data_IF_917088409239
#
_entry.id   IF_917088409239
#
_cell.length_a   1.000
_cell.length_b   1.000
_cell.length_c   1.000
_cell.angle_alpha   90.00
_cell.angle_beta   90.00
_cell.angle_gamma   90.00
#
_symmetry.space_group_name_H-M   'P 1'
#
loop_
_entity.id
_entity.type
_entity.pdbx_description
1 polymer ?
#
# COMPACT_ATOMS: atom_id res chain seq x y z
N UNK A 1 -20.26 17.48 -22.44
CA UNK A 1 -20.99 16.28 -21.30
C UNK A 1 -19.98 16.66 -19.87
N UNK A 2 -20.48 16.52 -18.91
CA UNK A 2 -19.36 16.48 -17.81
C UNK A 2 -18.96 15.35 -17.40
N UNK A 3 -17.36 15.51 -17.86
CA UNK A 3 -16.86 14.20 -17.27
C UNK A 3 -16.99 14.38 -15.59
N UNK A 4 -17.97 13.61 -15.43
CA UNK A 4 -17.89 13.58 -13.71
C UNK A 4 -16.61 12.43 -13.19
N UNK A 5 -15.81 13.25 -12.55
CA UNK A 5 -14.38 12.12 -11.91
C UNK A 5 -15.33 11.84 -10.36
N UNK A 6 -15.49 9.82 -11.31
CA UNK A 6 -16.11 9.33 -10.42
C UNK A 6 -15.04 8.77 -9.14
N UNK A 7 -15.16 8.80 -7.80
CA UNK A 7 -14.26 8.20 -6.73
C UNK A 7 -14.42 6.64 -7.29
N UNK A 8 -12.92 6.20 -6.58
CA UNK A 8 -12.57 4.62 -6.88
C UNK A 8 -13.57 3.79 -6.34
N UNK A 9 -14.51 2.69 -6.69
CA UNK A 9 -15.20 1.82 -6.42
C UNK A 9 -14.51 0.80 -5.40
N UNK A 10 -14.34 0.00 -4.47
CA UNK A 10 -13.80 -0.66 -3.84
C UNK A 10 -13.83 -1.91 -3.94
N UNK A 11 -12.20 -2.27 -4.07
CA UNK A 11 -12.28 -3.63 -4.89
C UNK A 11 -12.97 -4.61 -4.01
N UNK A 12 -12.91 -5.85 -5.33
CA UNK A 12 -13.48 -6.99 -4.97
C UNK A 12 -12.67 -8.03 -3.94
N UNK A 13 -12.76 -8.33 -2.61
CA UNK A 13 -11.95 -8.94 -2.28
C UNK A 13 -12.74 -9.92 -1.28
N UNK A 14 -11.96 -10.71 -0.59
CA UNK A 14 -13.01 -11.83 0.33
C UNK A 14 -12.07 -12.24 1.32
N UNK A 15 -11.96 -12.48 2.95
CA UNK A 15 -13.59 -11.24 2.83
C UNK A 15 -13.42 -9.98 2.03
N UNK A 16 -14.68 -9.17 2.14
CA UNK A 16 -14.80 -8.26 1.92
C UNK A 16 -14.05 -7.03 2.89
N UNK A 17 -13.75 -5.67 2.36
CA UNK A 17 -13.87 -4.72 3.44
C UNK A 17 -14.74 -4.08 4.04
N UNK A 18 -14.30 -3.84 5.39
CA UNK A 18 -14.56 -3.47 6.56
C UNK A 18 -15.28 -2.12 6.09
N UNK A 19 -14.72 -1.39 5.39
CA UNK A 19 -14.81 0.62 5.44
C UNK A 19 -14.19 0.51 3.84
N UNK A 20 -14.57 1.35 2.82
CA UNK A 20 -13.82 1.60 1.87
C UNK A 20 -14.35 3.29 1.48
N UNK A 21 -13.47 4.06 1.40
CA UNK A 21 -13.72 5.47 0.74
C UNK A 21 -13.28 5.49 -0.54
N UNK A 22 -13.41 5.71 -1.82
CA UNK A 22 -13.09 5.75 -2.72
C UNK A 22 -12.52 7.19 -2.95
N UNK A 23 -11.31 7.37 -3.72
CA UNK A 23 -10.91 8.66 -4.36
C UNK A 23 -10.80 8.84 -5.41
N UNK A 24 -10.17 10.17 -5.83
CA UNK A 24 -10.36 10.38 -7.35
C UNK A 24 -8.60 10.41 -7.70
N UNK A 25 -8.40 9.56 -9.14
CA UNK A 25 -7.31 9.16 -9.34
C UNK A 25 -6.40 7.38 -9.44
N UNK A 26 -4.83 7.36 -9.54
CA UNK A 26 -4.69 5.63 -9.87
C UNK A 26 -3.80 5.73 -8.85
N UNK A 27 -3.50 4.95 -7.87
CA UNK A 27 -2.36 4.58 -7.37
C UNK A 27 -1.50 3.45 -8.90
N UNK A 28 -0.41 3.73 -9.39
CA UNK A 28 0.37 2.54 -10.50
C UNK A 28 1.63 2.24 -9.35
N UNK A 29 1.84 0.80 -9.62
CA UNK A 29 3.14 -0.06 -9.06
C UNK A 29 4.35 0.42 -9.94
N UNK A 30 4.98 1.35 -10.00
CA UNK A 30 6.00 1.65 -10.78
C UNK A 30 7.49 0.37 -10.68
N UNK A 31 7.75 0.20 -11.96
CA UNK A 31 9.12 -0.49 -12.07
C UNK A 31 10.39 -0.09 -10.73
N UNK A 32 10.26 1.09 -10.62
CA UNK A 32 11.14 1.54 -9.56
C UNK A 32 10.79 1.23 -8.36
N UNK A 33 9.29 0.94 -7.96
CA UNK A 33 8.70 1.03 -6.22
C UNK A 33 10.02 -0.21 -5.64
N UNK A 34 9.84 0.59 -4.06
CA UNK A 34 10.45 -0.33 -3.34
C UNK A 34 9.06 -0.75 -2.04
N UNK A 35 9.63 -1.93 -1.01
CA UNK A 35 8.90 -2.06 -0.39
C UNK A 35 9.71 -1.55 1.22
N UNK A 36 9.00 -0.52 1.38
CA UNK A 36 9.25 0.77 2.51
C UNK A 36 9.50 -0.09 3.86
N UNK A 37 9.78 -1.08 4.50
CA UNK A 37 9.71 -0.90 6.42
C UNK A 37 9.99 -0.18 6.80
N UNK A 38 8.86 0.56 7.47
CA UNK A 38 9.13 1.43 9.10
C UNK A 38 10.49 0.85 9.68
N UNK A 39 11.50 1.80 10.38
CA UNK A 39 12.74 1.28 11.02
C UNK A 39 12.32 0.97 12.19
N UNK A 40 11.36 1.96 12.83
CA UNK A 40 10.74 1.70 14.45
C UNK A 40 10.58 0.11 14.28
N UNK A 41 9.77 -0.20 12.92
CA UNK A 41 8.80 -1.66 13.24
C UNK A 41 9.96 -2.78 12.30
N UNK A 42 11.55 -2.93 12.03
CA UNK A 42 11.87 -3.73 11.49
C UNK A 42 12.14 -4.91 11.63
N UNK A 43 12.02 -4.98 13.03
CA UNK A 43 11.90 -6.98 13.40
C UNK A 43 10.64 -7.41 13.30
N UNK A 44 9.62 -6.69 13.47
CA UNK A 44 8.41 -7.33 13.37
C UNK A 44 7.96 -7.38 12.26
N UNK A 45 8.30 -5.94 11.13
CA UNK A 45 7.58 -6.16 9.82
C UNK A 45 8.48 -7.36 9.00
N UNK A 46 9.93 -7.55 9.71
CA UNK A 46 10.62 -8.47 8.48
C UNK A 46 10.06 -9.65 7.47
N UNK A 47 9.41 -10.49 8.58
CA UNK A 47 8.67 -11.72 8.35
C UNK A 47 7.60 -11.06 6.80
N UNK A 48 6.49 -10.16 7.41
CA UNK A 48 5.54 -9.84 6.54
C UNK A 48 6.15 -9.06 5.06
N UNK A 49 7.21 -8.30 5.39
CA UNK A 49 7.78 -7.01 4.46
C UNK A 49 8.53 -8.51 3.01
N UNK A 50 8.95 -9.35 3.37
CA UNK A 50 9.73 -10.31 3.01
C UNK A 50 8.11 -11.57 2.29
N UNK A 51 7.13 -11.59 2.55
CA UNK A 51 5.97 -12.35 1.99
C UNK A 51 5.49 -11.60 0.99
N UNK A 52 5.36 -10.22 1.41
CA UNK A 52 4.90 -9.59 0.63
C UNK A 52 5.51 -9.32 -1.08
N UNK A 53 6.86 -9.22 -0.88
CA UNK A 53 7.63 -9.13 -1.90
C UNK A 53 7.65 -10.65 -2.72
N UNK A 54 7.47 -11.86 -2.29
CA UNK A 54 7.63 -13.30 -2.99
C UNK A 54 6.16 -13.09 -3.60
N UNK A 55 5.05 -12.44 -3.42
CA UNK A 55 4.31 -12.51 -3.25
C UNK A 55 3.77 -11.78 -4.32
N UNK A 56 4.36 -10.43 -4.26
CA UNK A 56 4.38 -9.37 -5.45
C UNK A 56 5.09 -9.90 -6.87
N UNK A 57 5.92 -10.44 -6.87
CA UNK A 57 7.09 -10.96 -7.80
C UNK A 57 6.17 -12.05 -8.64
N UNK A 58 5.58 -12.63 -7.96
CA UNK A 58 5.21 -13.89 -8.25
C UNK A 58 3.56 -13.36 -8.88
N UNK A 59 3.00 -12.47 -8.54
CA UNK A 59 1.87 -11.99 -8.98
C UNK A 59 1.92 -10.67 -10.50
N UNK A 60 2.93 -9.87 -10.18
CA UNK A 60 3.81 -9.13 -10.92
C UNK A 60 4.77 -9.15 -11.85
N UNK A 61 5.44 -10.06 -11.14
CA UNK A 61 7.25 -10.21 -11.79
C UNK A 61 8.06 -9.28 -11.35
N UNK A 62 7.23 -8.42 -10.70
CA UNK A 62 8.40 -7.05 -10.00
C UNK A 62 9.16 -7.80 -8.99
N UNK A 63 10.29 -7.48 -9.00
CA UNK A 63 11.19 -7.75 -8.07
C UNK A 63 11.55 -6.81 -6.96
N UNK A 64 10.89 -6.36 -6.15
CA UNK A 64 10.77 -5.05 -5.04
C UNK A 64 12.00 -5.01 -4.42
N UNK A 65 12.40 -3.99 -4.16
CA UNK A 65 13.46 -4.16 -3.44
C UNK A 65 12.71 -3.87 -1.74
N UNK A 66 13.71 -4.55 -0.68
CA UNK A 66 13.08 -4.00 0.77
C UNK A 66 14.18 -2.99 1.48
N UNK A 67 13.54 -1.82 1.59
CA UNK A 67 14.39 -1.06 2.52
C UNK A 67 14.07 -0.66 3.74
N UNK A 68 14.92 -0.07 4.54
CA UNK A 68 14.12 0.41 6.14
C UNK A 68 14.46 1.99 6.24
N UNK A 69 13.71 2.70 6.18
CA UNK A 69 13.20 4.11 6.54
C UNK A 69 12.27 4.33 6.92
N UNK A 70 11.99 5.99 7.64
CA UNK A 70 11.24 6.29 8.27
C UNK A 70 9.95 6.93 7.63
N UNK A 71 10.07 6.90 6.19
CA UNK A 71 8.84 7.13 5.50
C UNK A 71 9.20 6.75 3.75
N UNK A 72 7.78 6.89 2.94
CA UNK A 72 7.92 6.24 1.63
C UNK A 72 7.88 7.19 0.67
N UNK A 73 8.51 6.88 -1.05
CA UNK A 73 8.06 7.95 -1.67
C UNK A 73 7.11 7.45 -2.76
N UNK A 74 6.74 8.64 -3.23
CA UNK A 74 5.82 8.26 -4.11
C UNK A 74 5.90 7.06 -5.24
N UNK A 75 4.98 5.79 -5.05
CA UNK A 75 4.89 4.73 -5.75
C UNK A 75 5.43 3.67 -5.00
N UNK A 76 5.81 3.97 -3.93
CA UNK A 76 6.52 2.51 -2.80
C UNK A 76 5.40 2.17 -2.42
N UNK A 77 5.56 1.30 -1.91
CA UNK A 77 5.03 0.27 -0.37
C UNK A 77 5.44 0.70 0.68
N UNK A 78 4.77 1.39 1.56
CA UNK A 78 4.84 1.82 3.18
C UNK A 78 4.44 0.41 3.92
N UNK A 79 5.03 -0.31 4.94
CA UNK A 79 4.74 -1.25 5.91
C UNK A 79 5.03 -0.48 7.24
N UNK A 80 3.91 -0.23 8.25
CA UNK A 80 4.24 0.46 9.61
C UNK A 80 3.46 -0.15 10.48
N UNK A 81 3.76 -0.05 11.68
CA UNK A 81 2.75 -0.49 12.54
C UNK A 81 2.67 0.69 13.22
N UNK A 82 2.82 2.07 13.36
CA UNK A 82 2.22 3.27 13.55
C UNK A 82 1.13 3.00 13.17
N UNK A 83 0.06 3.41 14.21
CA UNK A 83 -1.36 3.96 13.58
C UNK A 83 -1.95 4.49 15.10
N UNK A 84 -2.69 5.57 14.90
CA UNK A 84 -3.68 6.05 16.25
C UNK A 84 -4.81 5.53 16.16
N UNK A 85 -5.42 4.78 15.15
CA UNK A 85 -6.77 4.26 15.57
C UNK A 85 -6.75 2.91 16.20
N UNK A 86 -6.71 2.91 17.09
CA UNK A 86 -6.94 2.16 18.36
C UNK A 86 -8.44 0.77 17.89
N UNK A 87 -8.74 1.24 17.13
CA UNK A 87 -10.54 0.82 16.58
C UNK A 87 -10.40 -0.56 15.60
N UNK A 88 -9.34 -0.61 14.81
CA UNK A 88 -8.82 -1.74 14.12
C UNK A 88 -8.83 -3.19 14.89
N UNK A 89 -8.38 -3.00 15.77
CA UNK A 89 -8.07 -3.87 16.84
C UNK A 89 -6.85 -4.57 16.40
N UNK A 90 -6.29 -5.78 17.00
CA UNK A 90 -4.86 -6.93 16.97
C UNK A 90 -4.60 -7.31 15.61
N UNK A 91 -5.62 -7.76 14.81
CA UNK A 91 -5.58 -7.87 13.09
C UNK A 91 -6.14 -7.22 12.37
N UNK A 92 -6.61 -5.79 12.92
CA UNK A 92 -7.32 -4.76 11.19
C UNK A 92 -6.09 -4.04 10.86
N UNK A 93 -6.39 -3.61 9.41
CA UNK A 93 -5.31 -2.74 9.22
C UNK A 93 -5.90 -1.54 8.62
N UNK A 94 -5.30 -0.63 8.28
CA UNK A 94 -5.47 0.28 7.24
C UNK A 94 -4.93 0.50 5.89
N UNK A 95 -5.52 0.56 4.84
CA UNK A 95 -5.08 0.59 3.08
C UNK A 95 -5.43 1.60 2.82
N UNK A 96 -3.77 2.73 2.72
CA UNK A 96 -4.16 4.26 1.78
C UNK A 96 -3.15 4.29 0.74
N UNK A 97 -4.21 4.65 -0.05
CA UNK A 97 -3.47 4.78 -1.62
C UNK A 97 -3.26 6.46 -2.00
N UNK A 98 -2.06 6.80 -2.54
CA UNK A 98 -1.97 7.83 -3.29
C UNK A 98 -1.45 8.08 -4.20
N UNK A 99 -2.86 8.64 -5.00
CA UNK A 99 -2.41 8.96 -6.48
C UNK A 99 -0.68 9.11 -7.36
N UNK A 100 -0.68 8.34 -8.22
CA UNK A 100 0.73 8.35 -9.19
C UNK A 100 0.56 9.96 -9.37
N UNK A 101 1.59 10.77 -8.84
CA UNK A 101 1.69 12.23 -9.57
C UNK A 101 1.73 12.12 -10.53
N UNK A 102 1.05 12.65 -11.60
CA UNK A 102 0.97 12.46 -13.18
C UNK A 102 2.49 12.86 -13.54
N UNK A 103 3.50 11.86 -14.68
CA UNK A 103 4.51 12.97 -15.28
C UNK A 103 4.24 14.12 -15.36
N UNK A 104 5.79 14.90 -14.98
CA UNK A 104 5.53 16.40 -15.24
C UNK A 104 6.37 16.20 -16.85
#
# INVERSE_FOLDING_TARGET
MSNANVNNAAPLVIPSLLEWTGEIGTFQLKDSAQIVVDSLFSTELKHTAAALKDDLTTVTGHDAAIIYANSAQAGDLFLTLSTDDGGIGDEGYLLELQPSSSPA
#
